data_IF_236260121935
#
_entry.id   IF_236260121935
#
_cell.length_a   1.000
_cell.length_b   1.000
_cell.length_c   1.000
_cell.angle_alpha   90.00
_cell.angle_beta   90.00
_cell.angle_gamma   90.00
#
_symmetry.space_group_name_H-M   'P 1'
#
loop_
_entity.id
_entity.type
_entity.pdbx_description
1 polymer ?
#
# COMPACT_ATOMS: atom_id res chain seq x y z
N UNK A 1 8.60 -12.60 -1.74
CA UNK A 1 7.80 -12.01 -1.00
C UNK A 1 6.56 -12.42 -1.73
N UNK A 2 5.93 -12.57 -0.66
CA UNK A 2 3.92 -13.13 -0.86
C UNK A 2 3.45 -12.01 -1.28
N UNK A 3 2.13 -11.95 -1.40
CA UNK A 3 1.53 -10.98 -1.95
C UNK A 3 1.12 -10.43 -0.12
N UNK A 4 0.37 -11.23 0.81
CA UNK A 4 0.20 -10.89 2.03
C UNK A 4 0.94 -10.26 2.50
N UNK A 5 2.26 -10.05 2.62
CA UNK A 5 3.55 -10.31 3.26
C UNK A 5 4.21 -8.38 2.60
N UNK A 6 3.66 -8.25 1.39
CA UNK A 6 3.59 -6.78 0.92
C UNK A 6 2.43 -5.93 1.07
N UNK A 7 1.42 -6.48 1.41
CA UNK A 7 0.02 -5.42 1.92
C UNK A 7 -0.01 -5.35 3.20
N UNK A 8 0.73 -6.60 3.97
CA UNK A 8 0.91 -5.71 5.70
C UNK A 8 2.62 -4.74 5.71
N UNK A 9 3.48 -5.10 4.87
CA UNK A 9 4.51 -3.61 5.06
C UNK A 9 3.74 -2.64 4.31
N UNK A 10 3.40 -2.25 3.68
CA UNK A 10 2.39 -1.29 3.05
C UNK A 10 1.56 -0.57 4.54
N UNK A 11 0.67 -1.87 4.65
CA UNK A 11 -0.23 -1.24 5.59
C UNK A 11 0.71 -0.51 7.18
N UNK A 12 1.55 -0.93 7.13
CA UNK A 12 2.51 -0.57 8.40
C UNK A 12 3.18 0.74 8.03
N UNK A 13 3.72 0.63 6.58
CA UNK A 13 3.91 2.18 6.30
C UNK A 13 2.92 3.31 5.90
N UNK A 14 1.48 2.89 5.62
CA UNK A 14 0.99 3.79 5.65
C UNK A 14 0.01 4.17 7.13
N UNK A 15 0.75 3.42 8.24
CA UNK A 15 0.02 3.97 9.50
C UNK A 15 1.69 5.10 10.34
N UNK A 16 3.12 4.51 10.07
CA UNK A 16 3.72 5.34 10.14
C UNK A 16 3.99 6.39 9.77
N UNK A 17 3.85 7.02 8.59
CA UNK A 17 3.71 7.86 7.70
C UNK A 17 2.49 8.84 8.22
N UNK A 18 2.62 10.18 8.91
CA UNK A 18 1.65 11.34 9.19
C UNK A 18 1.05 11.75 7.66
N UNK A 19 -0.04 11.36 7.78
CA UNK A 19 -1.10 12.40 6.61
C UNK A 19 -1.15 11.26 5.48
N UNK A 20 -0.29 10.28 5.06
CA UNK A 20 0.06 9.42 3.70
C UNK A 20 -1.30 9.10 3.54
N UNK A 21 -2.15 8.52 4.59
CA UNK A 21 -3.90 8.01 4.37
C UNK A 21 -4.64 8.83 3.63
N UNK A 22 -4.04 10.17 4.38
CA UNK A 22 -5.35 11.11 3.50
C UNK A 22 -4.88 11.52 2.35
N UNK A 23 -3.55 11.65 1.83
CA UNK A 23 -2.75 11.78 1.02
C UNK A 23 -3.54 10.56 -0.53
N UNK A 24 -3.28 9.36 -0.23
CA UNK A 24 -3.52 8.28 -0.81
C UNK A 24 -5.29 8.39 -0.75
N UNK A 25 -5.99 8.66 -0.22
CA UNK A 25 -7.46 9.07 -0.34
C UNK A 25 -7.78 10.48 -1.80
N UNK A 26 -6.59 11.31 -1.03
CA UNK A 26 -6.82 12.31 -2.17
C UNK A 26 -6.88 11.79 -3.76
N UNK A 27 -5.41 11.03 -3.45
CA UNK A 27 -5.33 10.85 -4.70
C UNK A 27 -5.79 9.60 -5.59
N UNK A 28 -5.98 8.85 -4.72
CA UNK A 28 -7.23 8.08 -5.50
C UNK A 28 -8.73 8.50 -5.72
N UNK A 29 -8.93 9.74 -5.23
CA UNK A 29 -10.30 9.74 -5.59
C UNK A 29 -11.66 9.47 -4.62
N UNK A 30 -11.19 8.27 -3.19
CA UNK A 30 -11.50 7.50 -2.31
C UNK A 30 -11.89 8.09 -1.05
N UNK A 31 -12.90 7.62 -0.30
CA UNK A 31 -13.17 8.34 0.63
C UNK A 31 -11.81 7.54 1.84
N UNK A 32 -11.32 8.53 2.67
CA UNK A 32 -10.54 8.44 3.77
C UNK A 32 -10.24 6.84 5.03
N UNK A 33 -12.01 6.45 4.85
CA UNK A 33 -12.73 5.65 5.57
C UNK A 33 -12.72 4.44 4.63
N UNK A 34 -12.03 4.15 3.55
CA UNK A 34 -12.05 2.80 2.77
C UNK A 34 -10.37 3.29 2.49
N UNK A 35 -9.70 3.94 3.11
CA UNK A 35 -8.12 3.99 3.21
C UNK A 35 -7.86 2.98 4.62
N UNK A 36 -8.55 4.18 5.39
CA UNK A 36 -8.37 3.41 7.04
C UNK A 36 -8.93 1.73 6.87
N UNK A 37 -9.83 1.42 6.30
CA UNK A 37 -10.30 -0.45 6.19
C UNK A 37 -9.13 -1.10 5.88
N UNK A 38 -8.59 -0.31 4.21
CA UNK A 38 -7.74 -1.28 4.02
C UNK A 38 -6.02 -1.52 5.15
N UNK A 39 -5.66 0.36 5.74
CA UNK A 39 -4.38 -0.26 6.78
C UNK A 39 -4.77 -1.04 8.01
N UNK A 40 -6.42 -0.89 7.87
CA UNK A 40 -6.66 -1.65 9.59
C UNK A 40 -6.67 -3.06 9.04
N UNK A 41 -6.80 -3.88 7.93
CA UNK A 41 -6.70 -4.66 7.46
C UNK A 41 -8.28 -5.78 7.04
N UNK A 42 -9.28 -4.83 7.31
CA UNK A 42 -10.61 -5.10 6.95
C UNK A 42 -10.70 -5.45 5.40
N UNK A 43 -10.38 -4.41 4.87
CA UNK A 43 -10.21 -4.70 3.61
C UNK A 43 -8.95 -5.22 2.91
N UNK A 44 -8.32 -6.06 1.62
CA UNK A 44 -7.03 -6.43 0.70
C UNK A 44 -7.01 -4.36 0.27
N UNK A 45 -6.09 -4.69 0.21
CA UNK A 45 -5.27 -3.12 -0.77
C UNK A 45 -5.54 -3.76 -2.44
N UNK A 46 -6.28 -3.13 -2.98
CA UNK A 46 -6.56 -3.46 -4.79
C UNK A 46 -5.38 -2.90 -5.24
N UNK A 47 -4.79 -4.58 -6.22
CA UNK A 47 -3.63 -4.09 -6.77
C UNK A 47 -3.51 -2.59 -7.74
N UNK A 48 -4.54 -2.03 -8.07
CA UNK A 48 -5.23 -0.86 -8.82
C UNK A 48 -3.88 0.29 -7.72
N UNK A 49 -4.74 0.27 -6.73
CA UNK A 49 -4.31 1.31 -5.64
C UNK A 49 -2.50 1.22 -5.41
N UNK A 50 -1.70 0.26 -5.78
CA UNK A 50 -0.07 -0.03 -4.96
C UNK A 50 0.59 1.42 -6.14
N UNK A 51 0.48 1.57 -7.03
CA UNK A 51 1.31 2.57 -7.43
C UNK A 51 1.28 4.09 -6.84
N UNK A 52 -0.26 4.28 -6.54
CA UNK A 52 -0.38 5.39 -5.70
C UNK A 52 0.23 5.74 -4.09
N UNK A 53 -0.25 4.25 -4.16
CA UNK A 53 0.57 4.26 -2.06
C UNK A 53 1.93 4.16 -2.00
N UNK A 54 2.28 3.16 -3.30
CA UNK A 54 4.05 3.33 -3.01
C UNK A 54 4.72 4.68 -3.48
N UNK A 55 4.27 5.79 -4.70
CA UNK A 55 4.29 6.79 -4.58
C UNK A 55 4.29 7.74 -3.57
N UNK A 56 3.41 8.05 -2.68
CA UNK A 56 3.32 8.41 -1.63
C UNK A 56 3.82 8.56 -0.38
N UNK A 57 4.28 6.94 -0.10
CA UNK A 57 5.24 6.44 0.71
C UNK A 57 6.60 6.31 -0.27
N UNK A 58 7.13 7.25 -0.92
CA UNK A 58 8.28 6.93 -1.71
C UNK A 58 9.38 6.09 -1.84
N UNK A 59 8.32 5.16 -1.83
CA UNK A 59 8.76 3.39 -1.99
C UNK A 59 8.79 3.26 -3.33
N UNK A 60 9.99 2.19 -4.15
CA UNK A 60 10.16 1.51 -5.48
C UNK A 60 9.87 0.11 -5.13
N UNK A 61 9.17 -0.35 -6.11
CA UNK A 61 8.91 -2.06 -5.91
C UNK A 61 10.36 -2.91 -7.16
N UNK A 62 11.11 -3.67 -6.16
CA UNK A 62 11.98 -4.40 -7.24
C UNK A 62 11.80 -5.89 -7.46
N UNK A 63 11.75 -6.36 -8.79
CA UNK A 63 11.65 -7.41 -9.30
C UNK A 63 12.71 -8.16 -9.37
N UNK A 64 12.93 -9.19 -8.23
CA UNK A 64 13.81 -10.05 -7.72
C UNK A 64 13.53 -11.73 -8.55
N UNK A 65 13.97 -11.98 -9.78
CA UNK A 65 14.04 -12.77 -10.47
C UNK A 65 14.97 -14.30 -9.04
N UNK A 66 14.09 -15.36 -9.18
CA UNK A 66 14.33 -16.12 -8.92
C UNK A 66 15.15 -17.31 -9.67
N UNK A 67 16.28 -17.52 -9.52
CA UNK A 67 17.47 -18.01 -10.00
C UNK A 67 16.58 -19.61 -9.66
N UNK A 68 16.36 -20.57 -10.36
CA UNK A 68 16.68 -21.69 -9.79
C UNK A 68 17.63 -22.20 -10.40
N UNK A 69 18.31 -22.94 -9.09
CA UNK A 69 19.59 -23.74 -9.66
C UNK A 69 19.02 -24.90 -10.18
#
# INVERSE_FOLDING_TARGET
MKWEDLQQELRLRLREQRGAQAEVARKLGVSRAAVGQYVAGDNDIPASHLEVILETLQLELELKKRHSE
#
